data_IF_905273931645
#
_entry.id   IF_905273931645
#
_cell.length_a   1.000
_cell.length_b   1.000
_cell.length_c   1.000
_cell.angle_alpha   90.00
_cell.angle_beta   90.00
_cell.angle_gamma   90.00
#
_symmetry.space_group_name_H-M   'P 1'
#
loop_
_entity.id
_entity.type
_entity.pdbx_description
1 polymer ?
#
# COMPACT_ATOMS: atom_id res chain seq x y z
N UNK A 1 -61.72 -24.52 24.94
CA UNK A 1 -61.30 -23.85 24.28
C UNK A 1 -61.11 -22.02 24.54
N UNK A 2 -61.96 -21.55 24.97
CA UNK A 2 -61.94 -19.72 25.08
C UNK A 2 -60.33 -20.13 26.05
N UNK A 3 -60.54 -20.26 27.51
CA UNK A 3 -59.25 -20.50 28.26
C UNK A 3 -57.88 -20.33 27.60
N UNK A 4 -57.64 -21.17 26.51
CA UNK A 4 -56.46 -21.52 25.84
C UNK A 4 -55.83 -20.69 25.06
N UNK A 5 -57.02 -18.87 24.03
CA UNK A 5 -56.56 -18.30 23.71
C UNK A 5 -56.44 -16.42 24.93
N UNK A 6 -57.24 -16.69 25.98
CA UNK A 6 -56.73 -16.11 26.63
C UNK A 6 -55.11 -16.20 27.78
N UNK A 7 -54.76 -17.35 27.79
CA UNK A 7 -53.97 -18.02 27.70
C UNK A 7 -52.57 -17.70 27.03
N UNK A 8 -53.17 -17.75 25.35
CA UNK A 8 -52.07 -17.33 24.52
C UNK A 8 -52.31 -15.70 24.58
N UNK A 9 -53.40 -15.36 24.83
CA UNK A 9 -53.21 -13.12 24.87
C UNK A 9 -52.12 -12.87 25.93
N UNK A 10 -52.79 -14.00 27.15
CA UNK A 10 -51.45 -13.59 28.30
C UNK A 10 -50.16 -13.33 28.84
N UNK A 11 -49.71 -14.76 28.04
CA UNK A 11 -48.34 -15.73 27.76
C UNK A 11 -47.73 -14.91 26.23
N UNK A 12 -48.37 -14.35 25.37
CA UNK A 12 -48.13 -13.40 24.51
C UNK A 12 -48.58 -11.92 24.73
N UNK A 13 -48.78 -11.19 25.79
CA UNK A 13 -49.13 -10.09 26.11
C UNK A 13 -48.11 -9.58 24.59
N UNK A 14 -48.75 -9.03 23.72
CA UNK A 14 -48.24 -8.73 22.55
C UNK A 14 -47.47 -7.44 22.54
N UNK A 15 -48.14 -6.34 23.92
CA UNK A 15 -47.42 -4.69 23.97
C UNK A 15 -46.14 -4.79 24.51
N UNK A 16 -45.78 -5.93 25.46
CA UNK A 16 -44.53 -6.23 26.01
C UNK A 16 -43.21 -6.58 25.42
N UNK A 17 -43.50 -7.65 24.56
CA UNK A 17 -42.75 -8.45 23.58
C UNK A 17 -42.83 -7.75 22.36
N UNK A 18 -43.63 -6.94 22.11
CA UNK A 18 -43.61 -6.05 20.70
C UNK A 18 -42.66 -4.87 21.25
N UNK A 19 -42.57 -4.44 22.15
CA UNK A 19 -41.81 -2.81 22.57
C UNK A 19 -40.40 -3.44 23.23
N UNK A 20 -40.10 -5.33 24.05
CA UNK A 20 -38.54 -5.61 23.84
C UNK A 20 -38.22 -6.04 22.25
N UNK A 21 -38.55 -6.09 21.09
CA UNK A 21 -37.81 -6.08 19.94
C UNK A 21 -37.77 -5.45 19.00
N UNK A 22 -38.77 -4.14 19.19
CA UNK A 22 -38.75 -2.79 18.90
C UNK A 22 -37.38 -2.25 19.70
N UNK A 23 -37.03 -2.34 20.86
CA UNK A 23 -35.98 -1.78 21.22
C UNK A 23 -34.88 -2.30 21.24
N UNK A 24 -34.70 -3.80 20.89
CA UNK A 24 -33.80 -4.39 20.54
C UNK A 24 -33.30 -4.13 19.09
N UNK A 25 -34.31 -3.57 17.89
CA UNK A 25 -33.89 -3.55 16.61
C UNK A 25 -33.45 -2.32 17.00
N UNK A 26 -33.68 -0.86 17.39
CA UNK A 26 -33.53 0.47 17.50
C UNK A 26 -31.87 0.44 18.66
N UNK A 27 -31.57 -0.15 19.03
CA UNK A 27 -30.29 -0.49 19.76
C UNK A 27 -29.68 -1.40 18.03
N UNK A 28 -29.99 -2.25 17.92
CA UNK A 28 -29.25 -2.75 17.12
C UNK A 28 -29.09 -1.85 15.52
N UNK A 29 -29.40 -1.17 14.97
CA UNK A 29 -29.49 0.14 14.06
C UNK A 29 -29.06 1.21 14.21
N UNK A 30 -29.17 1.17 15.83
CA UNK A 30 -28.44 2.75 16.43
C UNK A 30 -27.23 2.09 16.74
N UNK A 31 -26.47 0.70 16.66
CA UNK A 31 -25.06 0.51 16.87
C UNK A 31 -24.66 0.36 15.82
N UNK A 32 -24.61 -0.14 14.60
CA UNK A 32 -24.07 -0.43 13.26
C UNK A 32 -24.61 1.47 12.65
N UNK A 33 -25.45 1.81 12.51
CA UNK A 33 -25.67 3.76 12.10
C UNK A 33 -24.60 4.21 12.96
N UNK A 34 -23.84 4.45 14.42
CA UNK A 34 -22.81 4.66 14.85
C UNK A 34 -21.69 4.64 14.54
N UNK A 35 -21.29 3.04 13.99
CA UNK A 35 -20.33 2.57 13.69
C UNK A 35 -20.14 3.44 12.16
N UNK A 36 -21.20 3.21 11.99
CA UNK A 36 -20.77 3.52 9.99
C UNK A 36 -20.66 5.32 10.25
N UNK A 37 -21.01 6.10 10.95
CA UNK A 37 -21.36 7.70 11.35
C UNK A 37 -19.68 7.82 11.51
N UNK A 38 -19.08 7.00 12.79
CA UNK A 38 -17.65 7.52 13.13
C UNK A 38 -16.84 7.15 12.12
N UNK A 39 -16.89 6.13 11.26
CA UNK A 39 -16.57 5.80 10.38
C UNK A 39 -15.96 6.74 9.24
N UNK A 40 -17.22 7.36 8.94
CA UNK A 40 -17.23 8.38 7.91
C UNK A 40 -16.70 9.76 8.24
N UNK A 41 -17.17 9.88 10.38
CA UNK A 41 -16.03 11.34 10.41
C UNK A 41 -14.86 11.03 10.38
N UNK A 42 -14.24 10.31 11.12
CA UNK A 42 -12.92 9.86 10.69
C UNK A 42 -12.38 9.49 9.39
N UNK A 43 -12.59 9.80 8.26
CA UNK A 43 -12.81 9.72 7.04
C UNK A 43 -12.63 11.12 6.58
N UNK A 44 -13.48 12.19 7.30
CA UNK A 44 -13.66 13.71 6.63
C UNK A 44 -12.66 14.42 7.14
N UNK A 45 -12.47 13.84 8.71
CA UNK A 45 -11.62 14.44 9.55
C UNK A 45 -9.87 14.50 8.85
N UNK A 46 -10.08 13.36 8.24
CA UNK A 46 -8.22 12.68 7.75
C UNK A 46 -8.32 13.35 6.44
N UNK A 47 -9.22 13.82 5.86
CA UNK A 47 -9.11 14.34 4.68
C UNK A 47 -9.05 16.03 5.45
N UNK A 48 -9.77 16.40 5.99
CA UNK A 48 -9.74 17.84 6.35
C UNK A 48 -8.08 18.22 7.09
N UNK A 49 -7.59 17.22 7.70
CA UNK A 49 -6.05 17.64 8.23
C UNK A 49 -5.25 17.96 7.14
N UNK A 50 -4.10 18.82 7.65
CA UNK A 50 -3.01 19.62 6.94
C UNK A 50 -2.65 18.57 6.01
N UNK A 51 -2.13 17.46 6.33
CA UNK A 51 -1.87 16.39 5.96
C UNK A 51 -2.42 15.86 5.14
N UNK A 52 -3.68 15.36 5.16
CA UNK A 52 -4.60 15.05 3.58
C UNK A 52 -5.01 16.44 2.67
N UNK A 53 -5.21 17.62 3.37
CA UNK A 53 -4.68 18.78 2.46
C UNK A 53 -3.30 18.63 0.96
N UNK A 54 -2.78 18.51 1.69
CA UNK A 54 -0.97 18.24 1.52
C UNK A 54 -1.10 17.11 0.21
N UNK A 55 -1.27 16.14 0.74
CA UNK A 55 -1.58 14.38 -0.02
C UNK A 55 -2.36 15.38 -1.53
N UNK A 56 -3.54 15.36 -0.97
CA UNK A 56 -4.62 16.12 -2.41
C UNK A 56 -3.91 16.95 -3.09
N UNK A 57 -3.37 17.92 -2.51
CA UNK A 57 -2.32 18.99 -3.89
C UNK A 57 -1.22 18.48 -4.29
N UNK A 58 -1.00 17.40 -3.96
CA UNK A 58 0.58 16.68 -4.49
C UNK A 58 0.14 15.71 -5.69
N UNK A 59 -0.86 15.03 -5.43
CA UNK A 59 -1.72 14.56 -6.38
C UNK A 59 -2.54 14.80 -7.25
N UNK A 60 -3.01 16.61 -7.04
CA UNK A 60 -3.14 17.18 -7.81
C UNK A 60 -2.31 17.85 -9.39
N UNK A 61 -0.86 18.20 -8.28
CA UNK A 61 -0.01 18.80 -8.95
C UNK A 61 0.93 17.51 -9.58
N UNK A 62 1.08 16.36 -9.38
CA UNK A 62 1.42 15.19 -10.33
C UNK A 62 0.86 14.99 -11.55
N UNK A 63 -0.99 15.17 -11.39
CA UNK A 63 -1.95 14.85 -13.00
C UNK A 63 -1.17 16.48 -13.49
N UNK A 64 -0.99 16.90 -13.27
CA UNK A 64 -0.75 18.67 -13.75
C UNK A 64 0.13 18.69 -14.35
N UNK A 65 1.95 18.05 -14.04
CA UNK A 65 2.69 17.50 -14.32
C UNK A 65 3.24 17.57 -15.63
N UNK A 66 3.37 18.70 -16.40
CA UNK A 66 3.82 18.38 -17.81
C UNK A 66 5.61 17.53 -18.08
N UNK A 67 5.74 17.64 -17.29
CA UNK A 67 7.68 17.03 -17.18
C UNK A 67 7.61 15.84 -16.11
N UNK A 68 8.31 14.59 -17.18
CA UNK A 68 8.48 13.80 -15.86
C UNK A 68 9.34 14.20 -14.48
N UNK A 69 10.27 15.04 -14.40
CA UNK A 69 11.21 15.89 -13.80
C UNK A 69 10.52 16.61 -12.15
N UNK A 70 9.44 17.03 -12.89
CA UNK A 70 8.35 17.67 -12.48
C UNK A 70 7.65 16.91 -11.65
N UNK A 71 6.62 15.74 -12.26
CA UNK A 71 6.00 14.75 -11.52
C UNK A 71 6.90 14.01 -10.55
N UNK A 72 8.18 13.58 -10.92
CA UNK A 72 8.99 13.11 -9.79
C UNK A 72 9.26 13.90 -8.84
N UNK A 73 9.49 15.09 -8.95
CA UNK A 73 9.70 15.64 -7.67
C UNK A 73 8.69 15.61 -6.64
N UNK A 74 7.33 15.65 -7.08
CA UNK A 74 6.10 15.69 -6.67
C UNK A 74 5.41 14.51 -5.84
N UNK A 75 5.91 13.51 -6.38
CA UNK A 75 5.56 12.13 -6.48
C UNK A 75 6.82 11.68 -4.96
N UNK A 76 7.96 12.20 -5.50
CA UNK A 76 8.93 12.06 -3.93
C UNK A 76 8.63 12.81 -2.55
N UNK A 77 8.16 13.76 -3.18
CA UNK A 77 7.46 14.57 -1.79
C UNK A 77 6.03 13.82 -1.17
N UNK A 78 5.28 13.27 -2.38
CA UNK A 78 4.10 12.28 -1.42
C UNK A 78 4.60 11.23 -0.92
N UNK A 79 5.82 10.19 -1.33
CA UNK A 79 6.18 9.34 -0.59
C UNK A 79 6.99 9.20 0.66
N UNK A 80 7.53 11.10 0.82
CA UNK A 80 7.68 11.52 2.26
C UNK A 80 6.91 11.82 2.80
N UNK A 81 5.97 12.53 2.64
CA UNK A 81 4.53 12.52 3.42
C UNK A 81 4.08 11.16 3.93
N UNK A 82 3.75 10.44 2.85
CA UNK A 82 3.25 8.89 3.24
C UNK A 82 4.09 8.03 3.63
N UNK A 83 5.24 8.29 4.16
CA UNK A 83 5.89 7.17 5.04
C UNK A 83 6.90 6.06 3.80
N UNK A 84 6.46 5.83 2.84
CA UNK A 84 7.32 5.06 1.69
C UNK A 84 8.77 5.54 0.83
N UNK A 85 9.10 6.73 1.74
CA UNK A 85 10.20 6.93 1.28
C UNK A 85 11.68 6.32 2.00
N UNK A 86 11.05 5.75 3.45
CA UNK A 86 11.47 4.67 4.61
C UNK A 86 11.75 3.46 4.08
N UNK A 87 10.62 3.49 3.60
CA UNK A 87 10.37 1.52 3.00
C UNK A 87 11.33 1.71 1.55
N UNK A 88 11.48 2.40 0.73
CA UNK A 88 12.36 2.57 -0.48
C UNK A 88 13.63 2.27 -0.11
N UNK A 89 14.15 3.15 1.28
CA UNK A 89 15.40 3.62 1.37
C UNK A 89 16.06 2.30 2.11
N UNK A 90 15.60 1.61 3.17
CA UNK A 90 15.47 0.37 3.28
C UNK A 90 15.97 -1.00 2.61
N UNK A 91 17.10 -1.40 2.59
CA UNK A 91 17.86 -2.57 1.41
C UNK A 91 16.75 -3.91 2.06
N UNK A 92 16.88 -4.15 3.40
CA UNK A 92 16.03 -5.45 3.97
C UNK A 92 14.51 -5.44 3.22
N UNK A 93 14.39 -6.50 3.02
CA UNK A 93 12.81 -6.82 2.01
C UNK A 93 12.43 -8.33 1.89
N UNK A 94 11.55 -8.76 2.60
CA UNK A 94 10.88 -10.38 1.86
C UNK A 94 10.77 -9.90 0.30
N UNK A 95 10.84 -9.41 -0.42
CA UNK A 95 10.27 -9.90 -1.77
C UNK A 95 11.73 -9.81 -2.81
N UNK A 96 12.45 -10.06 -1.82
CA UNK A 96 13.93 -9.90 -2.87
C UNK A 96 14.97 -9.98 -1.66
N UNK A 97 15.99 -10.91 -2.46
CA UNK A 97 17.45 -11.13 -1.59
C UNK A 97 18.14 -9.96 -1.46
N UNK A 98 18.05 -9.56 -0.76
CA UNK A 98 19.52 -8.20 -0.88
C UNK A 98 20.46 -8.53 -0.60
N UNK A 99 20.83 -9.54 -0.17
CA UNK A 99 22.15 -9.61 0.36
C UNK A 99 23.01 -10.22 -1.25
N UNK A 100 22.20 -11.36 -1.98
CA UNK A 100 22.51 -11.84 -3.38
C UNK A 100 22.95 -11.03 -4.15
N UNK A 101 21.66 -9.52 -4.36
CA UNK A 101 21.44 -8.47 -4.83
C UNK A 101 22.67 -7.39 -4.75
N UNK A 102 23.39 -7.28 -3.29
CA UNK A 102 24.03 -6.51 -3.56
C UNK A 102 25.84 -6.65 -4.17
N UNK A 103 26.06 -8.15 -3.74
CA UNK A 103 26.62 -9.06 -4.31
C UNK A 103 27.16 -9.18 -6.13
N UNK A 104 25.88 -8.95 -6.10
CA UNK A 104 25.95 -8.82 -8.10
C UNK A 104 26.36 -7.09 -8.61
N UNK A 105 25.66 -6.89 -7.95
CA UNK A 105 25.90 -4.97 -7.83
C UNK A 105 27.75 -4.90 -7.74
N UNK A 106 28.17 -5.55 -6.79
CA UNK A 106 29.62 -5.39 -6.41
C UNK A 106 30.27 -6.06 -7.60
N UNK A 107 30.16 -7.26 -8.14
CA UNK A 107 30.65 -8.46 -9.34
C UNK A 107 30.57 -7.37 -10.37
N UNK A 108 29.45 -6.60 -11.02
CA UNK A 108 29.58 -6.19 -12.20
C UNK A 108 30.15 -4.93 -12.16
N UNK A 109 29.86 -4.31 -11.14
CA UNK A 109 31.48 -2.71 -11.09
C UNK A 109 32.75 -3.59 -11.04
N UNK A 110 32.63 -4.57 -10.42
CA UNK A 110 34.39 -4.85 -10.74
C UNK A 110 34.81 -5.28 -11.34
N UNK A 111 33.90 -5.86 -12.77
CA UNK A 111 34.40 -6.45 -13.82
C UNK A 111 34.40 -5.32 -14.97
N UNK A 112 33.64 -4.13 -14.89
CA UNK A 112 33.49 -3.18 -15.30
C UNK A 112 35.01 -2.42 -15.42
N UNK A 113 35.09 -2.24 -14.16
CA UNK A 113 36.52 -1.60 -13.42
C UNK A 113 37.60 -2.44 -13.77
N UNK A 114 37.89 -4.25 -13.97
CA UNK A 114 38.74 -4.50 -14.84
C UNK A 114 38.72 -4.52 -15.77
N UNK A 115 37.85 -4.06 -16.28
CA UNK A 115 37.96 -4.31 -17.83
C UNK A 115 37.69 -5.79 -18.90
N UNK A 116 37.46 -7.02 -18.13
CA UNK A 116 37.18 -7.75 -18.36
C UNK A 116 35.86 -7.94 -19.10
N UNK A 117 35.40 -7.51 -20.53
CA UNK A 117 34.47 -7.52 -21.05
C UNK A 117 33.60 -8.72 -21.26
N UNK A 118 34.76 -9.82 -21.42
CA UNK A 118 34.08 -11.35 -21.51
C UNK A 118 33.96 -11.75 -20.39
N UNK A 119 34.12 -11.95 -19.45
CA UNK A 119 33.22 -11.65 -17.80
C UNK A 119 32.14 -11.40 -17.84
N UNK A 120 32.13 -9.82 -18.01
CA UNK A 120 31.27 -9.17 -17.85
C UNK A 120 29.95 -9.76 -18.98
N UNK A 121 30.43 -9.68 -19.89
CA UNK A 121 29.19 -10.37 -20.86
C UNK A 121 28.81 -11.56 -20.91
N UNK A 122 29.76 -12.36 -20.29
CA UNK A 122 28.93 -13.59 -19.76
C UNK A 122 27.85 -13.42 -18.41
N UNK A 123 28.46 -12.32 -17.45
CA UNK A 123 27.58 -12.35 -16.22
C UNK A 123 26.43 -11.69 -16.92
N UNK A 124 26.33 -10.56 -17.81
CA UNK A 124 25.00 -10.04 -18.03
C UNK A 124 23.93 -10.65 -18.79
N UNK A 125 24.45 -11.44 -20.07
CA UNK A 125 23.63 -12.62 -20.27
C UNK A 125 23.00 -13.66 -19.81
N UNK A 126 23.38 -13.81 -18.49
CA UNK A 126 23.20 -14.95 -17.90
C UNK A 126 21.85 -13.72 -16.43
N UNK A 127 22.61 -13.12 -16.28
CA UNK A 127 21.76 -11.87 -15.58
C UNK A 127 20.04 -11.33 -15.92
N UNK A 128 20.45 -11.23 -17.02
CA UNK A 128 18.90 -10.27 -17.64
C UNK A 128 17.79 -11.56 -18.19
N UNK A 129 18.25 -12.25 -18.61
CA UNK A 129 17.85 -13.71 -19.13
C UNK A 129 16.19 -14.45 -18.22
N UNK A 130 16.58 -13.66 -17.01
CA UNK A 130 15.66 -14.61 -16.09
C UNK A 130 14.99 -13.64 -14.71
N UNK A 131 14.22 -13.46 -14.39
CA UNK A 131 13.94 -13.04 -13.56
C UNK A 131 14.24 -13.54 -12.33
N UNK A 132 15.54 -13.27 -11.28
CA UNK A 132 16.66 -13.58 -10.58
C UNK A 132 16.41 -12.72 -9.46
N UNK A 133 16.60 -13.32 -8.40
CA UNK A 133 16.48 -12.59 -6.82
C UNK A 133 15.08 -12.06 -6.33
N UNK A 134 13.98 -12.15 -7.04
CA UNK A 134 12.71 -11.41 -6.66
C UNK A 134 12.73 -10.14 -7.50
N UNK A 135 13.61 -9.61 -8.04
CA UNK A 135 13.73 -7.99 -8.21
C UNK A 135 12.51 -7.72 -9.14
N UNK A 136 11.76 -8.54 -9.72
CA UNK A 136 10.74 -8.29 -10.62
C UNK A 136 9.43 -8.60 -9.87
N UNK A 137 9.73 -8.42 -8.08
CA UNK A 137 8.43 -8.89 -7.61
C UNK A 137 7.02 -7.72 -7.60
N UNK A 138 6.34 -8.58 -7.96
CA UNK A 138 4.82 -7.26 -7.96
C UNK A 138 4.98 -6.09 -6.82
N UNK A 139 4.99 -6.39 -5.80
CA UNK A 139 4.89 -5.92 -4.63
C UNK A 139 5.72 -4.39 -4.07
N UNK A 140 6.81 -4.98 -5.68
CA UNK A 140 8.47 -3.79 -4.96
C UNK A 140 7.11 -2.24 -5.61
N UNK A 141 6.99 -2.53 -6.78
CA UNK A 141 6.16 -1.64 -7.86
C UNK A 141 4.76 -1.06 -7.47
N UNK A 142 4.22 -0.71 -6.35
CA UNK A 142 2.71 -1.18 -5.97
C UNK A 142 2.75 -0.09 -4.37
N UNK A 143 3.95 0.14 -3.91
CA UNK A 143 4.12 0.65 -2.49
C UNK A 143 4.30 1.81 -2.51
N UNK A 144 4.97 2.85 -3.36
CA UNK A 144 5.78 3.74 -3.49
C UNK A 144 5.10 4.19 -5.06
N UNK A 145 5.27 5.70 -4.63
CA UNK A 145 5.02 6.74 -6.03
C UNK A 145 5.92 7.01 -7.29
N UNK A 146 7.07 7.45 -6.52
CA UNK A 146 8.30 7.78 -7.31
C UNK A 146 9.11 6.43 -7.81
N UNK A 147 8.84 6.12 -7.11
CA UNK A 147 9.62 4.38 -7.92
C UNK A 147 9.49 3.28 -6.99
N UNK A 148 10.79 2.02 -7.16
CA UNK A 148 10.52 0.63 -6.29
C UNK A 148 11.44 1.53 -5.13
N UNK A 149 12.01 -0.17 -4.40
CA UNK A 149 13.65 0.22 -3.51
C UNK A 149 14.65 0.77 -4.14
N UNK A 150 15.40 1.37 -4.17
CA UNK A 150 16.85 2.37 -4.14
C UNK A 150 17.47 1.04 -4.54
N UNK A 151 17.59 0.13 -3.76
CA UNK A 151 18.58 -1.36 -4.21
C UNK A 151 18.37 -1.61 -5.44
N UNK A 152 16.90 -1.94 -5.77
CA UNK A 152 16.60 -2.87 -7.45
C UNK A 152 16.69 -1.56 -8.01
N UNK A 153 16.56 -0.37 -7.67
CA UNK A 153 16.90 0.94 -8.52
C UNK A 153 18.18 0.71 -9.48
N UNK A 154 19.25 0.68 -8.32
CA UNK A 154 20.22 0.99 -8.37
C UNK A 154 20.63 -0.59 -8.73
N UNK A 155 20.60 -1.84 -8.99
CA UNK A 155 20.67 -2.75 -9.58
C UNK A 155 20.77 -2.54 -11.22
N UNK A 156 19.20 -2.41 -11.56
CA UNK A 156 19.18 -1.40 -12.61
C UNK A 156 19.63 -0.94 -13.27
N UNK A 157 20.14 0.74 -12.71
CA UNK A 157 21.28 0.88 -13.03
C UNK A 157 22.73 0.69 -13.69
N UNK A 158 22.94 -0.25 -12.41
CA UNK A 158 24.19 -0.57 -12.73
C UNK A 158 23.93 -1.51 -14.15
N UNK A 159 23.40 -2.29 -14.18
CA UNK A 159 22.98 -3.24 -15.74
C UNK A 159 22.93 -2.63 -16.89
N UNK A 160 22.55 -0.92 -16.39
CA UNK A 160 22.36 -0.25 -18.16
C UNK A 160 23.51 0.72 -18.15
N UNK A 161 24.53 0.51 -17.59
CA UNK A 161 25.78 1.13 -17.23
C UNK A 161 26.68 0.74 -17.80
N UNK A 162 26.69 -1.22 -17.58
CA UNK A 162 27.68 -2.30 -18.25
C UNK A 162 27.64 -1.81 -19.70
#
# INVERSE_FOLDING_TARGET
EKWLWEAIDSVFAPKLLVRQVIIVLALQTGVASFSTISNLATLVASRMTRKGKAIRNLKRQMRQATTFASWQKFANHLDELEGHAEWRKEPKCTLYDHVVLQHRIDEIQHLMHSGDVFSLMFHLRGGISRPQYGVLHEGLFSRAHAGTKVMVEQYQRTLCQA
#
